data_IF_849259462038
#
_entry.id   IF_849259462038
#
_cell.length_a   1.000
_cell.length_b   1.000
_cell.length_c   1.000
_cell.angle_alpha   90.00
_cell.angle_beta   90.00
_cell.angle_gamma   90.00
#
_symmetry.space_group_name_H-M   'P 1'
#
loop_
_entity.id
_entity.type
_entity.pdbx_description
1 polymer ?
#
# COMPACT_ATOMS: atom_id res chain seq x y z
N UNK A 1 41.32 -0.77 40.93
CA UNK A 1 39.56 -1.26 40.48
C UNK A 1 39.22 0.17 39.98
N UNK A 2 39.51 0.63 38.87
CA UNK A 2 39.09 2.06 38.31
C UNK A 2 38.08 1.73 37.45
N UNK A 3 36.80 2.16 37.75
CA UNK A 3 35.09 1.85 36.65
C UNK A 3 35.76 3.45 35.74
N UNK A 4 35.87 2.84 34.51
CA UNK A 4 36.01 3.92 33.54
C UNK A 4 34.60 4.45 33.28
N UNK A 5 34.26 5.33 33.26
CA UNK A 5 32.71 6.08 33.05
C UNK A 5 32.64 6.25 31.77
N UNK A 6 31.60 5.03 30.92
CA UNK A 6 31.68 5.88 29.11
C UNK A 6 30.70 6.58 29.25
N UNK A 7 31.49 7.81 29.01
CA UNK A 7 30.38 9.22 28.52
C UNK A 7 29.82 8.99 27.32
N UNK A 8 28.57 9.09 27.38
CA UNK A 8 27.22 8.80 26.29
C UNK A 8 27.62 9.75 25.67
N UNK A 9 28.19 9.73 24.14
CA UNK A 9 28.63 10.31 22.92
C UNK A 9 27.38 10.82 21.95
N UNK A 10 27.31 12.24 22.30
CA UNK A 10 25.60 12.91 21.61
C UNK A 10 26.01 12.41 20.17
N UNK A 11 24.84 12.53 19.44
CA UNK A 11 25.20 12.30 18.08
C UNK A 11 26.18 12.99 17.52
N UNK A 12 27.28 12.64 16.86
CA UNK A 12 28.14 12.85 15.87
C UNK A 12 27.38 14.56 15.19
N UNK A 13 28.30 15.26 14.73
CA UNK A 13 27.97 17.07 13.76
C UNK A 13 27.58 16.48 12.64
N UNK A 14 28.53 15.24 11.84
CA UNK A 14 27.74 14.36 10.62
C UNK A 14 26.23 14.20 10.70
N UNK A 15 26.00 13.39 12.06
CA UNK A 15 24.76 13.14 12.30
C UNK A 15 23.58 14.39 12.50
N UNK A 16 24.20 15.31 12.95
CA UNK A 16 23.14 16.11 13.19
C UNK A 16 23.08 17.26 11.50
N UNK A 17 24.39 17.35 10.73
CA UNK A 17 24.33 17.53 9.60
C UNK A 17 22.86 16.96 8.84
N UNK A 18 23.62 15.98 8.79
CA UNK A 18 22.24 15.19 7.89
C UNK A 18 21.31 15.08 8.63
N UNK A 19 20.76 15.45 9.27
CA UNK A 19 19.34 15.32 9.76
C UNK A 19 19.11 16.91 9.35
N UNK A 20 19.72 17.94 9.64
CA UNK A 20 19.39 19.39 8.93
C UNK A 20 19.71 19.47 7.56
N UNK A 21 20.05 19.13 6.58
CA UNK A 21 19.77 18.35 5.10
C UNK A 21 18.61 17.39 4.94
N UNK A 22 17.90 16.70 5.99
CA UNK A 22 16.29 16.18 6.16
C UNK A 22 15.44 16.64 6.13
N UNK A 23 15.16 17.97 6.72
CA UNK A 23 14.51 19.37 7.05
C UNK A 23 13.71 20.32 5.95
N UNK A 24 14.98 20.45 4.93
CA UNK A 24 15.01 21.19 3.73
C UNK A 24 14.38 20.82 2.61
N UNK A 25 13.89 18.87 2.09
CA UNK A 25 13.47 18.92 0.95
C UNK A 25 12.29 19.51 0.61
N UNK A 26 11.43 19.85 1.23
CA UNK A 26 10.23 20.87 1.14
C UNK A 26 10.62 21.96 -0.40
N UNK A 27 11.27 23.02 1.04
CA UNK A 27 12.18 24.18 0.46
C UNK A 27 12.59 23.98 -0.96
N UNK A 28 13.76 22.99 -1.35
CA UNK A 28 14.12 22.47 -2.12
C UNK A 28 13.64 22.25 -3.48
N UNK A 29 12.44 21.22 -3.11
CA UNK A 29 11.75 20.89 -4.39
C UNK A 29 10.85 21.88 -4.37
N UNK A 30 10.44 22.71 -3.98
CA UNK A 30 9.47 24.36 -4.36
C UNK A 30 10.08 25.62 -4.63
N UNK A 31 12.13 25.10 -4.56
CA UNK A 31 12.93 26.07 -5.41
C UNK A 31 12.91 25.62 -6.58
N UNK A 32 13.70 27.02 -7.53
CA UNK A 32 13.78 26.95 -8.76
C UNK A 32 15.35 26.63 -9.54
N UNK A 33 15.44 26.39 -10.76
CA UNK A 33 17.01 25.76 -11.07
C UNK A 33 17.38 24.74 -10.63
N UNK A 34 18.83 25.03 -10.67
CA UNK A 34 19.57 23.83 -10.69
C UNK A 34 19.26 23.48 -8.93
N UNK A 35 18.87 24.37 -7.73
CA UNK A 35 18.55 23.80 -6.70
C UNK A 35 17.61 22.89 -6.71
N UNK A 36 16.37 22.93 -7.35
CA UNK A 36 14.96 22.08 -7.41
C UNK A 36 15.55 20.77 -8.28
N UNK A 37 16.14 21.17 -9.11
CA UNK A 37 16.43 19.92 -10.11
C UNK A 37 17.21 18.77 -9.69
N UNK A 38 18.32 19.29 -8.51
CA UNK A 38 19.11 18.31 -7.99
C UNK A 38 17.95 17.87 -6.78
N UNK A 39 17.16 18.40 -6.19
CA UNK A 39 16.24 17.55 -5.26
C UNK A 39 15.29 16.65 -5.80
N UNK A 40 14.88 16.87 -6.63
CA UNK A 40 14.35 15.68 -8.15
C UNK A 40 14.67 14.63 -8.27
N UNK A 41 16.29 14.46 -8.78
CA UNK A 41 17.03 13.58 -8.73
C UNK A 41 17.54 13.18 -7.53
N UNK A 42 17.18 13.72 -6.60
CA UNK A 42 17.86 13.09 -5.24
C UNK A 42 16.45 12.18 -5.04
N UNK A 43 14.99 13.07 -5.18
CA UNK A 43 13.81 12.19 -4.91
C UNK A 43 13.65 10.78 -5.51
N UNK A 44 14.08 10.99 -6.99
CA UNK A 44 13.92 9.97 -8.03
C UNK A 44 14.91 8.66 -7.21
N UNK A 45 15.74 9.14 -6.77
CA UNK A 45 16.71 8.17 -6.73
C UNK A 45 16.36 7.38 -5.25
N UNK A 46 15.42 8.24 -4.62
CA UNK A 46 14.86 7.39 -3.15
C UNK A 46 13.94 6.96 -3.64
N UNK A 47 12.62 7.25 -4.39
CA UNK A 47 12.22 6.03 -5.85
C UNK A 47 12.48 4.86 -5.69
N UNK A 48 13.05 5.31 -6.63
CA UNK A 48 14.00 3.88 -7.08
C UNK A 48 14.56 2.62 -5.71
N UNK A 49 15.07 3.01 -4.92
CA UNK A 49 15.42 2.65 -3.75
C UNK A 49 13.94 2.13 -3.47
N UNK A 50 12.74 2.37 -2.91
CA UNK A 50 11.57 2.40 -2.67
C UNK A 50 10.72 1.40 -3.22
N UNK A 51 11.02 1.43 -4.84
CA UNK A 51 10.50 0.71 -5.88
C UNK A 51 11.38 -0.80 -5.57
N UNK A 52 12.48 -0.82 -5.79
CA UNK A 52 13.25 -1.94 -5.92
C UNK A 52 12.99 -3.05 -4.79
N UNK A 53 13.28 -1.86 -3.32
CA UNK A 53 13.02 -2.75 -1.85
C UNK A 53 11.75 -3.54 -1.71
N UNK A 54 10.69 -3.19 -2.93
CA UNK A 54 9.33 -3.69 -2.50
C UNK A 54 8.99 -4.67 -3.18
N UNK A 55 9.89 -4.46 -4.59
CA UNK A 55 9.62 -5.64 -6.06
C UNK A 55 10.34 -6.79 -5.59
N UNK A 56 11.85 -6.88 -4.78
CA UNK A 56 12.68 -7.65 -4.28
C UNK A 56 11.59 -8.74 -3.34
N UNK A 57 10.78 -7.85 -2.29
CA UNK A 57 9.93 -8.74 -1.18
C UNK A 57 8.67 -9.23 -2.14
N UNK A 58 7.95 -9.03 -3.17
CA UNK A 58 6.98 -9.41 -3.39
C UNK A 58 7.40 -11.06 -4.49
N UNK A 59 6.43 -11.89 -4.24
CA UNK A 59 6.30 -13.26 -4.96
C UNK A 59 6.20 -13.36 -6.17
N UNK A 60 4.88 -12.12 -6.33
CA UNK A 60 4.02 -12.42 -7.65
C UNK A 60 4.99 -11.57 -8.96
N UNK A 61 6.20 -10.77 -8.48
CA UNK A 61 7.36 -10.80 -9.50
C UNK A 61 8.29 -11.67 -9.91
N UNK A 62 8.41 -13.11 -9.03
CA UNK A 62 8.96 -14.04 -9.74
C UNK A 62 8.86 -14.91 -11.07
N UNK A 63 7.73 -14.27 -11.38
CA UNK A 63 7.24 -15.02 -12.82
C UNK A 63 7.56 -13.83 -14.44
N UNK A 64 8.01 -12.69 -13.49
CA UNK A 64 8.18 -11.83 -14.57
C UNK A 64 9.74 -11.42 -15.07
N UNK A 65 10.65 -12.63 -14.65
CA UNK A 65 11.74 -12.02 -15.74
C UNK A 65 12.80 -11.23 -15.27
N UNK A 66 13.87 -10.57 -14.86
CA UNK A 66 14.73 -9.60 -14.39
C UNK A 66 14.86 -8.27 -15.18
N UNK A 67 14.88 -8.55 -16.48
CA UNK A 67 14.78 -7.01 -17.30
C UNK A 67 13.11 -6.79 -17.11
N UNK A 68 11.97 -7.17 -17.44
CA UNK A 68 10.62 -6.64 -17.27
C UNK A 68 10.56 -6.25 -15.24
N UNK A 69 11.43 -6.59 -14.35
CA UNK A 69 10.99 -6.47 -13.09
C UNK A 69 11.73 -4.74 -13.34
N UNK A 70 12.96 -4.79 -13.94
CA UNK A 70 13.80 -3.67 -14.04
C UNK A 70 12.81 -2.28 -14.73
N UNK A 71 12.20 -2.58 -15.59
CA UNK A 71 11.01 -1.75 -16.17
C UNK A 71 10.08 -1.47 -15.50
N UNK A 72 9.64 -2.34 -14.15
CA UNK A 72 8.32 -1.90 -13.31
C UNK A 72 9.14 -1.00 -12.19
N UNK A 73 10.79 -1.10 -11.92
CA UNK A 73 11.21 -0.48 -10.87
C UNK A 73 11.25 1.10 -11.44
N UNK A 74 11.83 1.18 -12.84
CA UNK A 74 11.90 2.34 -13.01
C UNK A 74 10.45 3.04 -13.39
N UNK A 75 9.40 3.02 -14.03
CA UNK A 75 8.09 3.28 -14.09
C UNK A 75 7.79 3.65 -13.18
N UNK A 76 7.79 2.62 -11.58
CA UNK A 76 7.00 3.06 -10.67
C UNK A 76 7.89 4.02 -9.64
N UNK A 77 9.08 4.45 -10.02
CA UNK A 77 9.65 5.47 -9.42
C UNK A 77 9.41 6.64 -9.99
N UNK A 78 9.60 6.92 -11.20
CA UNK A 78 8.97 7.80 -12.26
C UNK A 78 7.33 8.47 -11.98
N UNK A 79 6.48 7.27 -11.74
CA UNK A 79 5.10 7.60 -11.01
C UNK A 79 4.78 8.02 -9.45
N UNK A 80 5.87 7.51 -8.84
CA UNK A 80 5.75 7.89 -7.26
C UNK A 80 6.47 9.25 -6.78
N UNK A 81 7.50 9.80 -7.94
CA UNK A 81 8.21 11.18 -7.90
C UNK A 81 7.24 11.96 -8.25
N UNK A 82 6.35 11.82 -9.13
CA UNK A 82 4.87 12.93 -9.57
C UNK A 82 4.08 13.08 -8.53
N UNK A 83 3.83 11.74 -7.89
CA UNK A 83 3.05 11.58 -6.82
C UNK A 83 3.45 12.53 -5.60
N UNK A 84 4.54 12.29 -5.72
CA UNK A 84 5.17 12.88 -4.01
C UNK A 84 4.86 14.33 -4.51
N UNK A 85 5.31 14.89 -5.70
CA UNK A 85 5.48 16.25 -6.02
C UNK A 85 4.02 16.74 -6.12
N UNK A 86 2.69 16.41 -6.53
CA UNK A 86 1.90 16.49 -6.37
C UNK A 86 1.04 16.64 -5.21
N UNK A 87 1.76 16.19 -4.39
CA UNK A 87 0.71 15.71 -2.65
C UNK A 87 2.00 16.81 -1.98
N UNK A 88 2.76 17.60 -1.99
CA UNK A 88 4.12 17.96 -1.75
C UNK A 88 3.58 19.14 -0.67
N UNK A 89 2.37 19.83 -0.73
CA UNK A 89 1.40 20.39 0.27
C UNK A 89 0.60 19.87 1.26
N UNK A 90 0.62 18.49 0.88
CA UNK A 90 0.53 17.90 1.98
C UNK A 90 0.77 17.16 3.32
N UNK A 91 2.51 17.66 2.86
CA UNK A 91 3.44 17.08 4.31
C UNK A 91 3.23 17.53 5.25
N UNK A 92 2.95 17.39 6.35
CA UNK A 92 2.80 18.46 7.48
C UNK A 92 3.96 18.08 8.77
N UNK A 93 4.45 17.36 7.86
CA UNK A 93 6.20 17.64 9.00
C UNK A 93 6.34 16.16 10.04
N UNK A 94 4.88 15.37 10.19
CA UNK A 94 4.87 14.59 11.01
C UNK A 94 5.43 13.16 11.23
N UNK A 95 6.66 13.21 10.46
CA UNK A 95 7.87 12.26 10.17
C UNK A 95 9.06 13.29 9.18
N UNK A 96 9.94 12.04 9.42
CA UNK A 96 10.69 13.00 8.18
C UNK A 96 10.45 12.87 6.80
N UNK A 97 10.68 13.31 6.02
CA UNK A 97 9.92 13.54 4.65
C UNK A 97 10.23 12.31 3.91
N UNK A 98 11.93 12.02 3.60
CA UNK A 98 11.90 10.20 3.44
C UNK A 98 11.47 9.54 3.52
N UNK A 99 10.62 9.76 4.64
CA UNK A 99 9.97 8.30 5.76
C UNK A 99 8.37 8.76 4.87
N UNK A 100 7.90 9.69 4.56
CA UNK A 100 6.70 9.89 4.19
C UNK A 100 6.64 9.79 2.37
N UNK A 101 7.50 9.72 2.06
CA UNK A 101 7.65 9.76 0.14
C UNK A 101 8.53 8.33 0.06
N UNK A 102 8.89 7.87 0.88
CA UNK A 102 8.82 6.32 0.79
C UNK A 102 7.72 5.43 0.70
N UNK A 103 6.67 5.98 1.72
CA UNK A 103 5.63 4.94 1.15
C UNK A 103 5.04 5.29 -0.40
N UNK A 104 5.16 6.47 -1.51
CA UNK A 104 4.85 5.94 -2.70
C UNK A 104 5.67 5.25 -3.27
N UNK A 105 6.87 5.20 -3.24
CA UNK A 105 7.16 4.26 -4.27
C UNK A 105 7.48 2.98 -3.57
N UNK A 106 6.75 2.54 -1.93
CA UNK A 106 6.50 1.03 -2.07
C UNK A 106 5.38 0.53 -2.73
N UNK A 107 3.95 2.25 -2.49
CA UNK A 107 2.48 1.90 -3.13
C UNK A 107 3.00 1.68 -4.63
N UNK A 108 3.77 2.72 -5.60
CA UNK A 108 3.53 2.28 -7.00
C UNK A 108 4.27 1.20 -7.76
N UNK A 109 4.97 0.80 -6.86
CA UNK A 109 5.70 -0.43 -7.10
C UNK A 109 4.98 -1.77 -6.69
N UNK A 110 4.33 -2.08 -6.18
CA UNK A 110 3.28 -3.12 -5.68
C UNK A 110 2.08 -3.30 -6.48
N UNK A 111 1.58 -1.96 -6.81
CA UNK A 111 0.34 -1.87 -7.61
C UNK A 111 1.05 -2.07 -9.48
N UNK A 112 2.29 -1.91 -9.98
CA UNK A 112 2.71 -2.17 -11.15
C UNK A 112 3.56 -3.66 -11.58
N UNK A 113 3.94 -4.01 -9.98
CA UNK A 113 4.05 -5.87 -10.00
C UNK A 113 3.15 -6.50 -10.51
N UNK A 114 1.86 -6.23 -9.53
CA UNK A 114 0.72 -6.83 -8.96
C UNK A 114 -0.24 -6.21 -10.76
N UNK A 115 -0.19 -5.61 -11.74
CA UNK A 115 -0.88 -5.25 -12.96
C UNK A 115 -0.10 -6.21 -13.89
N UNK A 116 1.70 -6.17 -13.71
CA UNK A 116 2.39 -7.09 -14.53
C UNK A 116 2.12 -8.22 -14.89
N UNK A 117 1.96 -9.04 -13.46
CA UNK A 117 1.77 -10.25 -12.98
C UNK A 117 0.20 -10.69 -13.70
N UNK A 118 -1.02 -10.18 -13.34
CA UNK A 118 -2.22 -9.84 -14.06
C UNK A 118 -2.32 -10.12 -15.74
N UNK A 119 -1.49 -8.95 -16.07
CA UNK A 119 -1.28 -9.51 -17.72
C UNK A 119 -0.96 -10.45 -18.01
N UNK A 120 -0.19 -10.99 -17.05
CA UNK A 120 0.86 -12.52 -18.06
C UNK A 120 0.16 -13.55 -17.34
N UNK A 121 -0.81 -13.41 -16.78
CA UNK A 121 -1.90 -14.76 -16.34
C UNK A 121 -2.94 -14.30 -17.71
N UNK A 122 -2.92 -15.22 -18.51
CA UNK A 122 -3.58 -15.30 -19.23
C UNK A 122 -5.04 -16.25 -18.43
N UNK A 123 -5.73 -15.72 -17.22
CA UNK A 123 -6.85 -16.17 -16.66
C UNK A 123 -8.17 -15.57 -17.43
N UNK A 124 -8.69 -16.48 -17.97
CA UNK A 124 -10.03 -16.61 -18.49
C UNK A 124 -10.86 -16.20 -17.51
N UNK A 125 -11.78 -15.01 -17.25
CA UNK A 125 -12.54 -14.58 -15.93
C UNK A 125 -13.88 -15.22 -15.83
N UNK A 126 -14.08 -16.41 -17.00
CA UNK A 126 -15.19 -17.12 -16.60
C UNK A 126 -15.17 -17.89 -15.52
N UNK A 127 -13.69 -18.24 -15.19
CA UNK A 127 -13.10 -19.30 -14.40
C UNK A 127 -13.02 -18.22 -12.98
N UNK A 128 -13.66 -17.11 -12.58
CA UNK A 128 -13.25 -16.55 -11.08
C UNK A 128 -13.80 -18.07 -10.10
N UNK A 129 -13.03 -18.82 -9.30
CA UNK A 129 -13.59 -19.56 -8.90
C UNK A 129 -14.65 -19.46 -7.89
N UNK A 130 -15.69 -19.78 -7.40
CA UNK A 130 -16.97 -19.28 -6.34
C UNK A 130 -16.16 -19.58 -5.25
N UNK A 131 -16.36 -18.53 -4.73
CA UNK A 131 -15.86 -18.23 -3.22
C UNK A 131 -15.48 -19.53 -2.32
N UNK A 132 -16.45 -20.75 -2.79
CA UNK A 132 -16.66 -21.82 -1.91
C UNK A 132 -14.97 -22.88 -2.04
N UNK A 133 -13.81 -22.45 -2.79
CA UNK A 133 -12.66 -23.26 -3.17
C UNK A 133 -11.71 -22.51 -2.13
N UNK A 134 -10.75 -23.98 -1.64
CA UNK A 134 -10.25 -23.73 0.48
C UNK A 134 -9.14 -23.18 -0.69
N UNK A 135 -8.76 -21.63 -0.39
CA UNK A 135 -7.32 -21.10 -0.52
C UNK A 135 -7.50 -20.25 0.40
N UNK A 136 -6.77 -20.74 1.88
CA UNK A 136 -6.58 -20.16 3.02
C UNK A 136 -5.36 -21.22 3.42
N UNK A 137 -4.41 -21.06 3.56
CA UNK A 137 -2.94 -21.99 3.86
C UNK A 137 -3.41 -21.90 5.66
N UNK A 138 -3.30 -23.02 5.99
CA UNK A 138 -3.97 -23.27 7.56
C UNK A 138 -2.09 -23.50 8.49
N UNK A 139 -2.11 -21.95 8.52
CA UNK A 139 -0.66 -21.90 9.64
C UNK A 139 -0.55 -20.70 9.91
N UNK A 140 -1.60 -20.23 10.73
CA UNK A 140 -1.69 -18.87 12.26
C UNK A 140 -2.80 -18.51 12.61
N UNK A 141 -2.83 -18.82 13.80
CA UNK A 141 -3.43 -18.60 15.16
C UNK A 141 -4.94 -18.61 14.71
N UNK A 142 -5.65 -20.00 16.04
CA UNK A 142 -6.78 -19.91 16.29
C UNK A 142 -7.75 -19.04 16.73
N UNK A 143 -7.92 -17.90 16.93
CA UNK A 143 -8.14 -16.84 16.61
C UNK A 143 -8.34 -15.91 15.98
N UNK A 144 -7.19 -16.19 14.76
CA UNK A 144 -7.41 -15.41 13.41
C UNK A 144 -8.53 -16.19 12.52
N UNK A 145 -8.85 -17.62 12.99
CA UNK A 145 -9.53 -18.56 11.67
C UNK A 145 -11.17 -18.63 12.42
N UNK A 146 -11.50 -17.90 13.77
CA UNK A 146 -13.02 -18.03 13.61
C UNK A 146 -12.96 -16.32 13.11
N UNK A 147 -12.20 -15.23 12.91
CA UNK A 147 -12.81 -13.91 12.44
C UNK A 147 -12.70 -14.35 10.99
N UNK A 148 -11.69 -15.15 10.57
CA UNK A 148 -11.89 -15.07 9.00
C UNK A 148 -13.10 -16.10 8.55
N UNK A 149 -13.28 -16.82 9.29
CA UNK A 149 -14.45 -17.86 8.72
C UNK A 149 -16.14 -16.78 9.22
N UNK A 150 -15.78 -16.06 10.55
CA UNK A 150 -16.80 -15.31 10.40
C UNK A 150 -16.86 -13.78 9.32
N UNK A 151 -16.12 -13.76 8.78
CA UNK A 151 -16.40 -12.33 7.64
C UNK A 151 -16.35 -13.24 6.25
N UNK A 152 -16.06 -14.45 5.75
CA UNK A 152 -15.91 -15.40 4.78
C UNK A 152 -17.61 -15.43 4.71
N UNK A 153 -18.49 -16.08 5.65
CA UNK A 153 -19.87 -16.77 5.82
C UNK A 153 -20.30 -15.39 5.58
N UNK A 154 -19.95 -13.99 6.19
CA UNK A 154 -20.69 -12.90 6.05
C UNK A 154 -20.80 -11.96 5.17
N UNK A 155 -19.67 -12.53 3.54
CA UNK A 155 -19.19 -11.90 2.46
C UNK A 155 -20.46 -12.61 1.94
N UNK A 156 -20.26 -14.17 2.07
CA UNK A 156 -21.89 -14.89 1.60
C UNK A 156 -23.09 -14.70 1.37
N UNK A 157 -23.04 -13.82 2.72
CA UNK A 157 -24.32 -14.21 3.04
C UNK A 157 -24.92 -12.53 3.32
N UNK A 158 -24.52 -11.28 3.44
CA UNK A 158 -24.13 -10.04 3.34
C UNK A 158 -24.08 -9.24 2.28
N UNK A 159 -23.32 -9.93 1.25
CA UNK A 159 -23.04 -8.72 -0.12
C UNK A 159 -23.92 -9.51 -1.54
N UNK A 160 -23.98 -8.26 -2.16
CA UNK A 160 -24.79 -8.44 -3.26
C UNK A 160 -23.63 -9.35 -4.34
N UNK A 161 -23.64 -10.21 -5.91
CA UNK A 161 -23.38 -10.96 -5.95
C UNK A 161 -22.28 -10.21 -6.73
N UNK A 162 -22.36 -8.57 -7.22
CA UNK A 162 -21.22 -7.99 -7.46
C UNK A 162 -20.45 -7.43 -6.62
N UNK A 163 -21.18 -6.81 -5.61
CA UNK A 163 -20.16 -6.42 -4.67
C UNK A 163 -18.76 -7.49 -3.97
N UNK A 164 -19.70 -8.69 -3.71
CA UNK A 164 -18.59 -9.91 -3.34
C UNK A 164 -18.13 -10.02 -4.58
N UNK A 165 -18.15 -10.07 -5.39
CA UNK A 165 -17.10 -10.26 -6.92
C UNK A 165 -15.70 -9.05 -6.63
N UNK A 166 -16.02 -7.81 -6.67
CA UNK A 166 -15.34 -6.65 -6.24
C UNK A 166 -14.20 -7.10 -4.93
N UNK A 167 -14.94 -7.66 -3.90
CA UNK A 167 -14.22 -7.92 -2.83
C UNK A 167 -13.41 -8.85 -3.23
N UNK A 168 -14.00 -9.99 -3.02
CA UNK A 168 -13.13 -11.27 -3.66
C UNK A 168 -12.04 -10.52 -4.45
N UNK A 169 -11.90 -10.20 -5.55
CA UNK A 169 -11.01 -9.88 -6.99
C UNK A 169 -10.09 -8.46 -6.34
N UNK A 170 -10.72 -7.26 -5.53
CA UNK A 170 -9.75 -6.47 -5.13
C UNK A 170 -8.91 -6.84 -3.91
N UNK A 171 -9.67 -7.33 -2.78
CA UNK A 171 -8.84 -8.29 -1.29
C UNK A 171 -8.12 -9.56 -0.83
N UNK A 172 -8.84 -10.38 -1.84
CA UNK A 172 -8.54 -11.76 -1.81
C UNK A 172 -7.43 -12.05 -2.82
N UNK A 173 -7.76 -11.75 -3.94
CA UNK A 173 -6.91 -12.34 -5.64
C UNK A 173 -5.95 -11.08 -6.01
N UNK A 174 -6.34 -9.64 -5.63
CA UNK A 174 -4.72 -8.70 -5.21
C UNK A 174 -5.27 -7.86 -6.39
N UNK A 175 -6.24 -8.29 -7.25
CA UNK A 175 -6.16 -7.51 -8.63
C UNK A 175 -6.49 -6.24 -8.73
N UNK A 176 -5.70 -5.65 -9.72
CA UNK A 176 -5.52 -3.57 -9.35
C UNK A 176 -6.58 -3.50 -9.82
N UNK A 177 -7.04 -2.55 -9.10
CA UNK A 177 -8.68 -1.42 -9.45
C UNK A 177 -8.59 -1.51 -11.21
N UNK A 178 -7.64 -0.74 -11.80
CA UNK A 178 -7.37 -0.44 -13.05
C UNK A 178 -7.88 -1.54 -13.90
N UNK A 179 -7.29 -2.60 -13.53
CA UNK A 179 -7.28 -4.15 -14.28
C UNK A 179 -9.04 -4.52 -14.51
N UNK A 180 -8.94 -4.65 -12.69
CA UNK A 180 -10.37 -4.81 -12.95
C UNK A 180 -11.82 -3.76 -13.63
N UNK A 181 -11.24 -2.58 -13.30
CA UNK A 181 -12.30 -1.63 -13.79
C UNK A 181 -12.24 -1.57 -15.14
N UNK A 182 -11.23 -1.95 -16.06
CA UNK A 182 -11.28 -2.51 -17.60
C UNK A 182 -11.92 -3.89 -17.72
N UNK A 183 -11.50 -4.87 -17.43
CA UNK A 183 -12.52 -5.99 -17.62
C UNK A 183 -13.91 -6.02 -17.27
N UNK A 184 -14.04 -5.46 -15.86
CA UNK A 184 -15.64 -5.33 -15.39
C UNK A 184 -16.72 -4.27 -16.51
N UNK A 185 -15.76 -3.52 -17.56
CA UNK A 185 -15.97 -2.37 -18.15
C UNK A 185 -16.56 -1.06 -17.65
N UNK A 186 -15.94 -0.55 -16.65
CA UNK A 186 -16.40 0.15 -15.31
C UNK A 186 -15.51 1.28 -15.14
N UNK A 187 -15.73 1.84 -14.02
CA UNK A 187 -14.48 2.77 -13.95
C UNK A 187 -14.13 2.64 -12.18
N UNK A 188 -13.13 3.03 -11.81
CA UNK A 188 -12.22 3.10 -10.78
C UNK A 188 -12.87 3.67 -9.39
N UNK A 189 -13.92 4.97 -9.91
CA UNK A 189 -14.40 5.39 -8.78
C UNK A 189 -16.04 4.82 -8.48
N UNK A 190 -16.86 4.02 -9.47
CA UNK A 190 -17.54 2.99 -9.47
C UNK A 190 -17.25 2.03 -8.17
N UNK A 191 -15.94 1.19 -8.61
CA UNK A 191 -14.63 -0.10 -7.78
C UNK A 191 -15.19 0.53 -6.25
N UNK A 192 -14.35 1.65 -5.88
CA UNK A 192 -14.51 2.43 -4.74
C UNK A 192 -15.48 2.98 -4.11
N UNK A 193 -16.42 2.98 -4.66
CA UNK A 193 -18.16 3.36 -3.94
C UNK A 193 -18.42 1.90 -3.54
N UNK A 194 -18.51 0.88 -4.89
CA UNK A 194 -18.96 -0.35 -4.23
C UNK A 194 -17.81 -1.26 -3.33
N UNK A 195 -17.10 -1.03 -3.11
CA UNK A 195 -15.95 -1.37 -2.40
C UNK A 195 -16.39 -0.93 -0.97
N UNK A 196 -16.24 0.51 -0.66
CA UNK A 196 -16.78 1.30 0.49
C UNK A 196 -18.36 0.66 0.96
N UNK A 197 -19.27 0.63 -0.04
CA UNK A 197 -20.62 0.26 0.13
C UNK A 197 -20.47 -1.41 0.87
N UNK A 198 -19.72 -2.05 0.46
CA UNK A 198 -19.56 -3.55 0.76
C UNK A 198 -18.80 -3.71 1.94
N UNK A 199 -18.05 -2.96 2.58
CA UNK A 199 -16.91 -2.74 3.47
C UNK A 199 -18.08 -2.57 4.92
N UNK A 200 -19.04 -1.09 4.59
CA UNK A 200 -19.75 -0.60 5.50
C UNK A 200 -20.98 -2.18 5.69
N UNK A 201 -21.77 -2.96 4.74
CA UNK A 201 -22.51 -3.97 5.25
C UNK A 201 -21.61 -4.68 5.72
N UNK A 202 -20.26 -5.13 5.48
CA UNK A 202 -19.96 -6.70 6.17
C UNK A 202 -19.49 -5.92 7.72
N UNK A 203 -19.41 -4.31 7.96
CA UNK A 203 -18.99 -4.16 9.43
C UNK A 203 -19.93 -4.41 10.09
N UNK A 204 -21.25 -3.60 9.66
CA UNK A 204 -22.49 -3.59 10.41
C UNK A 204 -23.23 -5.41 10.32
N UNK A 205 -22.89 -6.32 10.24
CA UNK A 205 -23.06 -7.58 9.99
C UNK A 205 -22.37 -8.26 11.01
N UNK A 206 -21.04 -8.35 10.71
CA UNK A 206 -19.85 -8.74 12.01
C UNK A 206 -20.21 -7.96 13.27
N UNK A 207 -20.55 -7.19 13.19
CA UNK A 207 -20.74 -6.21 14.49
C UNK A 207 -22.24 -6.20 15.14
N UNK A 208 -23.34 -6.62 13.83
CA UNK A 208 -24.15 -7.63 14.71
C UNK A 208 -24.31 -8.99 15.12
N UNK A 209 -23.58 -9.78 14.52
CA UNK A 209 -22.89 -11.03 15.10
C UNK A 209 -21.94 -11.03 16.11
N UNK A 210 -21.81 -9.98 16.58
CA UNK A 210 -20.52 -10.26 18.06
C UNK A 210 -19.33 -10.45 17.47
N UNK A 211 -18.82 -10.05 16.64
CA UNK A 211 -17.60 -10.49 15.83
C UNK A 211 -16.84 -9.03 16.25
N UNK A 212 -17.49 -8.16 15.83
CA UNK A 212 -17.06 -6.47 16.03
C UNK A 212 -17.02 -5.86 17.54
N UNK A 213 -16.76 -5.17 18.19
CA UNK A 213 -16.74 -4.14 18.88
C UNK A 213 -16.97 -2.85 18.25
N UNK A 214 -18.08 -2.35 18.23
CA UNK A 214 -18.19 -0.64 18.00
C UNK A 214 -17.00 0.14 18.56
N UNK A 215 -16.26 0.79 18.53
CA UNK A 215 -15.36 1.47 19.31
C UNK A 215 -16.66 2.99 20.25
N UNK A 216 -16.94 2.61 21.14
CA UNK A 216 -17.04 4.20 21.66
C UNK A 216 -16.95 5.08 21.15
N UNK A 217 -18.07 5.83 21.07
CA UNK A 217 -17.87 7.28 20.38
C UNK A 217 -16.88 8.27 21.73
N UNK A 218 -16.09 8.50 21.10
CA UNK A 218 -15.80 9.63 22.04
C UNK A 218 -16.58 10.97 22.18
N UNK A 219 -17.77 11.14 21.89
CA UNK A 219 -18.61 12.52 22.20
C UNK A 219 -19.47 12.40 23.58
N UNK A 220 -18.72 12.47 24.74
CA UNK A 220 -19.20 12.76 26.07
C UNK A 220 -18.16 13.22 26.74
N UNK A 221 -17.71 14.55 26.43
CA UNK A 221 -16.99 15.69 27.19
C UNK A 221 -17.39 16.51 26.40
N UNK A 222 -18.53 17.19 27.46
CA UNK A 222 -18.98 18.49 27.40
C UNK A 222 -18.26 19.20 28.39
#
# INVERSE_FOLDING_TARGET
>A
MTMVNRIDAGPTEEAVSAMDAADDWVVRLNATGAVRDDAIRRLHALMLRAARFQVARMHEGRSLGSARLEEIVHSAADEAAMAVMARLDTFEGRSRFTTWAFKFGILNAAVEVRRAAWKHREVDLTSVPDPTSDVLAPDAFVMATELASAVRAEIDRSLTPHQRRVVVALLVEGIPVDVLAERLATNRNALYKTLHDARNRLRLALTAAGHLRVPASEDAIS
#
